data_IF_350256963264
#
_entry.id   IF_350256963264
#
_cell.length_a   1.000
_cell.length_b   1.000
_cell.length_c   1.000
_cell.angle_alpha   90.00
_cell.angle_beta   90.00
_cell.angle_gamma   90.00
#
_symmetry.space_group_name_H-M   'P 1'
#
loop_
_entity.id
_entity.type
_entity.pdbx_description
1 polymer ?
#
# COMPACT_ATOMS: atom_id res chain seq x y z
N UNK A 1 -13.30 12.62 -29.50
CA UNK A 1 -13.48 12.92 -30.47
C UNK A 1 -11.97 12.18 -30.07
N UNK A 2 -11.67 10.83 -31.64
CA UNK A 2 -10.87 9.70 -31.66
C UNK A 2 -9.39 10.54 -32.01
N UNK A 3 -8.39 9.73 -31.08
CA UNK A 3 -6.84 10.47 -31.14
C UNK A 3 -6.68 9.70 -32.53
N UNK A 4 -6.04 10.57 -34.04
CA UNK A 4 -5.27 9.93 -34.44
C UNK A 4 -4.22 9.15 -34.34
N UNK A 5 -4.01 8.28 -35.35
CA UNK A 5 -2.72 7.22 -35.09
C UNK A 5 -1.37 7.82 -35.10
N UNK A 6 -1.63 9.06 -35.84
CA UNK A 6 -0.15 9.98 -36.19
C UNK A 6 -0.15 10.17 -34.92
N UNK A 7 -0.91 11.33 -34.42
CA UNK A 7 -0.94 11.82 -33.32
C UNK A 7 -0.46 11.01 -32.04
N UNK A 8 -1.04 9.73 -31.95
CA UNK A 8 -0.77 8.73 -31.00
C UNK A 8 0.70 8.45 -30.87
N UNK A 9 1.23 8.08 -32.04
CA UNK A 9 2.68 7.69 -32.30
C UNK A 9 3.66 8.90 -31.73
N UNK A 10 3.39 10.25 -32.50
CA UNK A 10 3.84 11.10 -32.18
C UNK A 10 4.30 11.61 -30.84
N UNK A 11 2.73 11.24 -29.97
CA UNK A 11 2.97 11.29 -28.14
C UNK A 11 4.04 10.70 -27.48
N UNK A 12 3.51 9.50 -27.99
CA UNK A 12 4.27 8.03 -27.06
C UNK A 12 5.66 8.34 -27.24
N UNK A 13 6.47 9.07 -28.64
CA UNK A 13 7.64 9.23 -28.55
C UNK A 13 8.59 10.44 -27.84
N UNK A 14 7.43 12.04 -27.82
CA UNK A 14 7.71 13.00 -27.28
C UNK A 14 8.33 12.64 -26.00
N UNK A 15 9.36 12.91 -25.40
CA UNK A 15 9.28 12.47 -24.54
C UNK A 15 8.97 13.50 -23.36
N UNK A 16 8.07 14.58 -23.73
CA UNK A 16 7.59 15.71 -22.85
C UNK A 16 6.08 15.92 -23.20
N UNK A 17 5.63 14.75 -23.58
CA UNK A 17 4.06 14.34 -24.27
C UNK A 17 3.31 15.03 -22.95
N UNK A 18 1.98 15.06 -22.91
CA UNK A 18 1.02 15.56 -22.06
C UNK A 18 0.63 14.31 -21.11
N UNK A 19 0.95 13.92 -19.90
CA UNK A 19 0.48 12.91 -19.42
C UNK A 19 -1.23 12.36 -19.44
N UNK A 20 -1.93 13.14 -19.86
CA UNK A 20 -3.30 12.97 -20.13
C UNK A 20 -3.45 12.55 -21.19
N UNK A 21 -2.60 13.07 -22.29
CA UNK A 21 -2.88 12.30 -23.86
C UNK A 21 -2.33 11.02 -23.83
N UNK A 22 -1.28 11.00 -23.07
CA UNK A 22 -0.84 9.54 -22.74
C UNK A 22 -1.94 8.79 -22.41
N UNK A 23 -2.63 8.81 -21.52
CA UNK A 23 -3.17 8.15 -20.35
C UNK A 23 -4.43 7.80 -22.08
N UNK A 24 -4.60 8.92 -22.93
CA UNK A 24 -6.16 9.00 -23.47
C UNK A 24 -5.52 7.81 -25.02
N UNK A 25 -3.99 8.04 -25.16
CA UNK A 25 -3.65 6.80 -25.86
C UNK A 25 -3.61 5.64 -25.47
N UNK A 26 -3.31 5.07 -24.59
CA UNK A 26 -3.12 3.89 -24.16
C UNK A 26 -4.97 3.58 -23.44
N UNK A 27 -6.21 4.43 -23.54
CA UNK A 27 -7.27 3.98 -23.28
C UNK A 27 -7.57 3.70 -25.23
N UNK A 28 -7.71 4.36 -25.79
CA UNK A 28 -8.13 4.27 -27.23
C UNK A 28 -7.09 3.57 -28.23
N UNK A 29 -6.25 3.60 -27.92
CA UNK A 29 -5.03 2.42 -28.33
C UNK A 29 -4.20 1.77 -28.43
N UNK A 30 -4.63 0.39 -27.41
CA UNK A 30 -3.91 -0.87 -26.73
C UNK A 30 -3.22 -0.67 -27.19
N UNK A 31 -2.57 -1.04 -28.32
CA UNK A 31 -1.10 -1.22 -28.96
C UNK A 31 -0.08 -0.39 -28.51
N UNK A 32 -0.64 1.16 -28.42
CA UNK A 32 0.49 1.72 -27.61
C UNK A 32 0.75 2.24 -26.34
N UNK A 33 -0.14 1.31 -25.75
CA UNK A 33 0.02 1.25 -23.73
C UNK A 33 1.28 0.04 -23.41
N UNK A 34 2.62 -0.34 -24.21
CA UNK A 34 3.59 -0.67 -24.12
C UNK A 34 4.72 0.35 -24.25
N UNK A 35 4.61 1.28 -25.28
CA UNK A 35 5.13 2.26 -25.15
C UNK A 35 4.51 3.49 -24.30
N UNK A 36 3.59 3.88 -23.94
CA UNK A 36 3.04 4.27 -22.91
C UNK A 36 3.77 4.30 -21.63
N UNK A 37 3.89 2.49 -21.07
CA UNK A 37 4.20 2.08 -19.92
C UNK A 37 6.17 2.58 -20.27
N UNK A 38 6.76 2.26 -21.13
CA UNK A 38 8.04 3.00 -21.05
C UNK A 38 8.65 3.99 -21.18
N UNK A 39 7.31 5.04 -20.94
CA UNK A 39 7.69 6.30 -20.96
C UNK A 39 7.80 6.94 -19.62
N UNK A 40 8.75 8.19 -19.72
CA UNK A 40 9.48 8.65 -18.38
C UNK A 40 7.83 9.44 -17.42
N UNK A 41 7.24 10.14 -18.79
CA UNK A 41 5.87 11.16 -18.02
C UNK A 41 4.84 9.92 -17.75
N UNK A 42 4.95 8.90 -17.61
CA UNK A 42 3.56 8.14 -17.38
C UNK A 42 3.68 7.61 -15.67
N UNK A 43 2.91 8.58 -15.30
CA UNK A 43 2.21 9.12 -13.93
C UNK A 43 2.19 7.49 -13.01
N UNK A 44 2.69 7.08 -11.82
CA UNK A 44 2.05 5.90 -11.12
C UNK A 44 0.93 5.51 -11.40
N UNK A 45 -0.33 6.40 -10.84
CA UNK A 45 -1.52 5.77 -11.98
C UNK A 45 -2.08 5.46 -12.88
N UNK A 46 -1.38 5.52 -13.74
CA UNK A 46 -1.36 4.89 -15.21
C UNK A 46 -0.56 3.80 -15.27
N UNK A 47 0.78 3.71 -14.92
CA UNK A 47 1.29 2.53 -14.85
C UNK A 47 0.70 1.46 -13.88
N UNK A 48 -0.09 2.05 -12.84
CA UNK A 48 -1.38 0.77 -12.41
C UNK A 48 -2.50 0.57 -12.89
N UNK A 49 -2.65 1.25 -13.65
CA UNK A 49 -3.98 0.93 -14.81
C UNK A 49 -3.06 -0.18 -15.59
N UNK A 50 -2.09 0.34 -16.19
CA UNK A 50 -1.34 -0.73 -17.00
C UNK A 50 -0.72 -1.75 -16.50
N UNK A 51 -0.45 -1.89 -15.22
CA UNK A 51 -0.13 -2.99 -14.76
C UNK A 51 -1.56 -4.19 -14.65
N UNK A 52 -2.76 -3.19 -14.33
CA UNK A 52 -4.13 -4.17 -14.65
C UNK A 52 -4.60 -4.39 -15.21
N UNK A 53 -4.61 -3.31 -16.55
CA UNK A 53 -5.87 -3.83 -17.57
C UNK A 53 -4.81 -3.91 -18.34
N UNK A 54 -3.75 -3.55 -18.88
CA UNK A 54 -2.49 -3.37 -20.20
C UNK A 54 -2.42 -4.34 -20.59
N UNK A 55 -1.77 -4.73 -21.62
CA UNK A 55 -1.38 -5.77 -22.51
C UNK A 55 -0.09 -6.91 -21.25
N UNK A 56 0.04 -7.86 -21.73
CA UNK A 56 1.20 -8.75 -20.89
C UNK A 56 2.88 -8.12 -21.46
N UNK A 57 2.80 -7.38 -22.38
CA UNK A 57 4.07 -6.49 -23.06
C UNK A 57 4.15 -5.06 -22.09
N UNK A 58 2.94 -4.83 -21.68
CA UNK A 58 2.87 -3.38 -21.35
C UNK A 58 3.16 -3.74 -19.81
N UNK A 59 2.79 -4.32 -19.27
CA UNK A 59 2.84 -4.92 -17.70
C UNK A 59 3.69 -5.75 -17.75
N UNK A 60 4.73 -6.51 -18.59
CA UNK A 60 6.03 -6.66 -18.30
C UNK A 60 7.22 -5.43 -18.25
N UNK A 61 7.01 -4.25 -18.77
CA UNK A 61 7.68 -3.33 -18.83
C UNK A 61 7.62 -2.48 -17.11
N UNK A 62 6.30 -2.19 -16.89
CA UNK A 62 5.59 -1.63 -15.97
C UNK A 62 6.16 -2.55 -14.86
N UNK A 63 6.42 -3.51 -14.75
CA UNK A 63 7.00 -4.21 -13.83
C UNK A 63 8.53 -4.06 -13.99
N UNK A 64 8.97 -4.27 -14.98
CA UNK A 64 10.69 -4.06 -15.08
C UNK A 64 11.11 -2.53 -14.24
N UNK A 65 10.15 -1.48 -14.73
CA UNK A 65 10.07 -0.06 -13.90
C UNK A 65 9.95 0.25 -12.83
N UNK A 66 8.88 -0.40 -12.05
CA UNK A 66 9.16 -0.47 -10.70
C UNK A 66 10.16 -1.43 -9.64
N UNK A 67 10.35 -2.14 -10.49
CA UNK A 67 11.69 -2.80 -10.19
C UNK A 67 13.21 -2.09 -10.09
N UNK A 68 13.01 -1.36 -11.03
CA UNK A 68 14.31 -0.51 -11.22
C UNK A 68 14.30 0.88 -10.82
N UNK A 69 13.16 1.42 -10.28
CA UNK A 69 12.71 2.70 -9.40
C UNK A 69 12.48 2.56 -7.81
N UNK A 70 12.37 0.76 -7.73
CA UNK A 70 12.35 0.59 -6.38
C UNK A 70 13.35 0.99 -5.33
N UNK A 71 13.85 1.93 -5.00
CA UNK A 71 14.60 2.28 -3.79
C UNK A 71 13.57 1.34 -2.63
N UNK A 72 14.90 0.05 -2.02
CA UNK A 72 14.61 -1.07 -1.38
C UNK A 72 13.61 -0.68 -0.16
N UNK A 73 13.29 0.47 0.35
CA UNK A 73 12.56 0.44 1.41
C UNK A 73 11.15 1.55 0.60
N UNK A 74 10.30 0.86 0.03
CA UNK A 74 8.79 1.51 0.72
C UNK A 74 7.77 -0.22 0.36
N UNK A 75 7.39 -0.52 1.48
CA UNK A 75 6.69 -1.65 1.55
C UNK A 75 5.28 -1.42 0.52
N UNK A 76 5.62 -2.58 -0.43
CA UNK A 76 4.16 -3.43 -0.84
C UNK A 76 2.69 -2.80 -0.86
N UNK A 77 2.69 -2.64 -2.18
CA UNK A 77 1.38 -2.06 -2.64
C UNK A 77 0.33 -3.80 -2.84
N UNK A 78 -0.10 -4.17 -2.27
CA UNK A 78 -1.23 -5.02 -1.98
C UNK A 78 -1.64 -5.67 -3.33
N UNK A 79 -1.40 -7.00 -3.70
CA UNK A 79 -1.94 -8.18 -4.31
C UNK A 79 -3.16 -8.62 -2.68
N UNK A 80 -4.64 -8.43 -3.73
CA UNK A 80 -5.03 -9.42 -3.04
C UNK A 80 -5.14 -10.74 -3.21
N UNK A 81 -4.75 -11.70 -1.57
CA UNK A 81 -4.90 -12.56 -1.60
C UNK A 81 -4.11 -13.22 -0.47
N UNK A 82 -4.74 -12.81 0.72
CA UNK A 82 -4.15 -13.83 1.56
C UNK A 82 -3.37 -12.25 2.82
N UNK A 83 -4.60 -11.29 3.23
CA UNK A 83 -3.48 -10.71 4.12
C UNK A 83 -3.10 -11.38 5.51
N UNK A 84 -1.91 -11.33 4.97
CA UNK A 84 -0.92 -11.73 6.60
C UNK A 84 -0.51 -10.96 7.25
N UNK A 85 -0.76 -10.47 8.43
CA UNK A 85 -0.36 -9.14 8.95
C UNK A 85 1.08 -9.61 9.85
N UNK A 86 1.67 -9.14 9.80
CA UNK A 86 3.11 -9.68 10.88
C UNK A 86 3.13 -8.91 12.32
N UNK A 87 3.88 -9.61 13.40
CA UNK A 87 3.93 -8.99 14.74
C UNK A 87 4.65 -7.37 15.04
N UNK A 88 5.27 -6.93 13.98
CA UNK A 88 5.74 -5.93 13.82
C UNK A 88 4.95 -4.82 12.90
N UNK A 89 4.33 -5.15 11.85
CA UNK A 89 2.89 -4.41 11.88
C UNK A 89 2.37 -3.96 13.18
N UNK A 90 1.49 -4.97 13.27
CA UNK A 90 0.94 -5.01 14.80
C UNK A 90 0.94 -4.00 16.04
N UNK A 91 2.52 -4.05 15.98
CA UNK A 91 3.66 -3.00 16.96
C UNK A 91 3.79 -1.57 16.69
N UNK A 92 3.34 -1.55 14.93
CA UNK A 92 3.58 -0.05 14.60
C UNK A 92 2.33 0.47 13.87
N UNK A 93 1.38 -0.27 13.74
CA UNK A 93 0.10 0.20 12.75
C UNK A 93 -0.50 1.37 13.64
N UNK A 94 -1.04 2.36 13.09
CA UNK A 94 -1.46 3.30 13.73
C UNK A 94 -2.58 3.47 13.36
N UNK A 95 -3.44 2.97 12.70
CA UNK A 95 -4.79 2.81 11.63
C UNK A 95 -5.57 2.29 12.69
N UNK A 96 -6.56 2.90 13.51
CA UNK A 96 -7.83 2.19 14.49
C UNK A 96 -8.69 0.80 13.52
N UNK A 97 -9.07 1.36 12.07
CA UNK A 97 -9.49 0.10 11.56
C UNK A 97 -8.39 -1.54 11.21
N UNK A 98 -7.14 -0.92 10.87
CA UNK A 98 -6.29 -2.26 10.65
C UNK A 98 -5.99 -2.56 11.93
N UNK A 99 -6.25 -1.98 13.33
CA UNK A 99 -6.13 -2.14 14.32
C UNK A 99 -6.85 -3.42 15.05
N UNK A 100 -8.34 -3.13 14.45
CA UNK A 100 -8.93 -3.70 14.79
C UNK A 100 -9.30 -5.27 14.39
N UNK A 101 -9.28 -5.20 12.68
CA UNK A 101 -9.29 -6.27 12.01
C UNK A 101 -7.81 -6.78 12.06
N UNK A 102 -7.14 -6.84 12.52
CA UNK A 102 -5.27 -7.83 12.80
C UNK A 102 -6.66 -8.29 14.70
N UNK A 103 -6.84 -7.93 15.14
CA UNK A 103 -7.08 -8.19 16.75
C UNK A 103 -8.41 -9.19 16.10
N UNK A 104 -9.26 -8.86 15.31
CA UNK A 104 -10.26 -9.69 15.14
C UNK A 104 -9.70 -10.95 14.54
N UNK A 105 -9.03 -10.96 13.16
CA UNK A 105 -8.77 -11.91 12.52
C UNK A 105 -7.03 -12.57 12.89
N UNK A 106 -6.62 -12.35 13.65
CA UNK A 106 -5.20 -12.09 14.17
C UNK A 106 -5.05 -12.78 15.56
N UNK A 107 -5.55 -13.90 16.25
CA UNK A 107 -5.31 -13.60 17.87
C UNK A 107 -4.12 -13.80 18.10
N UNK A 108 -3.37 -14.43 17.70
CA UNK A 108 -1.65 -13.89 17.97
C UNK A 108 -0.86 -13.37 17.95
N UNK A 109 -1.61 -11.81 17.48
CA UNK A 109 -1.17 -10.89 16.96
C UNK A 109 -1.86 -9.35 18.13
N UNK A 110 -2.75 -10.02 18.85
CA UNK A 110 -3.49 -9.16 19.90
C UNK A 110 -2.24 -8.56 20.86
N UNK A 111 -1.29 -9.85 21.45
CA UNK A 111 -0.53 -9.20 21.94
C UNK A 111 0.56 -8.09 21.81
N UNK A 112 0.82 -8.21 20.89
CA UNK A 112 1.36 -7.02 19.74
C UNK A 112 0.95 -5.75 19.83
N UNK A 113 -0.51 -6.16 19.23
CA UNK A 113 -1.22 -4.79 19.88
C UNK A 113 -0.84 -3.80 21.03
N UNK A 114 -1.25 -5.06 22.19
CA UNK A 114 -1.63 -4.56 23.22
C UNK A 114 -0.07 -3.55 24.08
N UNK A 115 1.28 -3.93 22.83
CA UNK A 115 2.47 -3.56 23.38
C UNK A 115 2.42 -1.90 22.25
N UNK A 116 1.47 -2.35 21.31
CA UNK A 116 1.69 -0.75 20.29
C UNK A 116 0.94 0.68 21.26
N UNK A 117 2.16 1.35 20.91
CA UNK A 117 2.01 3.07 21.84
C UNK A 117 0.64 3.46 21.33
N UNK A 118 0.39 3.63 19.73
CA UNK A 118 -0.99 3.92 19.58
C UNK A 118 -2.40 3.21 19.09
N UNK A 119 -2.18 2.09 19.60
CA UNK A 119 -3.20 1.48 20.17
C UNK A 119 -4.37 2.00 21.06
N UNK A 120 -5.77 2.43 20.35
CA UNK A 120 -6.57 2.88 21.01
C UNK A 120 -7.34 2.23 22.29
N UNK A 121 -8.07 3.30 22.84
CA UNK A 121 -8.42 2.79 24.50
C UNK A 121 -9.42 2.09 24.35
N UNK A 122 -10.51 1.94 23.55
CA UNK A 122 -11.59 0.79 23.21
C UNK A 122 -11.09 -0.46 22.65
N UNK A 123 -10.04 -0.62 22.32
CA UNK A 123 -9.40 -1.70 21.44
C UNK A 123 -8.61 -2.31 22.48
N UNK A 124 -7.83 -1.10 23.72
CA UNK A 124 -7.19 -2.21 25.50
C UNK A 124 -8.20 -2.52 26.04
N UNK A 125 -9.65 -2.14 25.86
CA UNK A 125 -10.44 -2.49 26.74
C UNK A 125 -10.90 -3.74 26.73
N UNK A 126 -11.23 -3.60 25.08
CA UNK A 126 -11.52 -5.53 24.23
C UNK A 126 -10.62 -6.43 24.67
N UNK A 127 -9.77 -5.94 24.56
CA UNK A 127 -8.41 -7.13 24.74
C UNK A 127 -7.97 -7.10 26.68
N UNK A 128 -8.25 -6.46 27.01
CA UNK A 128 -8.18 -6.64 28.27
C UNK A 128 -9.70 -7.61 28.78
N UNK A 129 -10.82 -7.44 28.41
CA UNK A 129 -11.95 -8.41 28.29
C UNK A 129 -11.97 -9.74 27.70
N UNK A 130 -10.55 -10.17 27.41
CA UNK A 130 -10.17 -11.44 26.79
C UNK A 130 -9.63 -12.16 27.77
N UNK A 131 -9.21 -11.68 28.72
CA UNK A 131 -8.69 -12.23 30.26
C UNK A 131 -7.50 -12.95 29.21
N UNK A 132 -6.49 -12.89 28.33
CA UNK A 132 -5.33 -13.33 28.55
C UNK A 132 -4.43 -12.83 28.63
N UNK A 133 -3.30 -13.82 29.68
CA UNK A 133 -2.31 -13.50 30.36
C UNK A 133 -1.29 -12.93 29.83
N UNK A 134 -1.27 -12.94 28.26
CA UNK A 134 0.17 -12.21 27.92
C UNK A 134 -0.65 -10.90 27.29
N UNK A 135 -1.64 -10.50 27.12
CA UNK A 135 -2.54 -9.15 26.48
C UNK A 135 -2.35 -8.54 28.00
N UNK A 136 -2.44 -9.20 29.27
CA UNK A 136 -3.03 -8.23 30.40
C UNK A 136 -1.78 -7.70 31.30
N UNK A 137 -0.25 -8.83 30.76
CA UNK A 137 0.88 -8.04 31.07
C UNK A 137 1.21 -7.18 30.27
N UNK A 138 1.10 -7.15 28.53
CA UNK A 138 1.53 -5.70 28.05
C UNK A 138 0.79 -4.85 28.38
N UNK A 139 -0.28 -4.93 28.78
CA UNK A 139 -1.27 -3.94 29.10
C UNK A 139 -0.82 -3.16 30.54
N UNK A 140 -0.86 -3.76 30.97
CA UNK A 140 -0.08 -3.58 32.75
C UNK A 140 1.13 -3.04 32.75
N UNK A 141 2.13 -3.34 31.46
CA UNK A 141 3.56 -2.89 31.71
C UNK A 141 3.45 -1.48 30.51
N UNK A 142 2.53 -1.42 29.79
CA UNK A 142 2.01 0.00 28.98
C UNK A 142 1.88 0.99 29.96
N UNK A 143 0.51 0.95 31.07
CA UNK A 143 0.06 1.07 31.85
C UNK A 143 1.11 2.05 32.86
N UNK A 144 2.30 1.11 33.40
CA UNK A 144 3.18 1.78 34.12
C UNK A 144 3.94 2.67 33.38
N UNK A 145 4.35 2.71 32.08
CA UNK A 145 5.35 3.33 31.18
C UNK A 145 4.40 4.65 31.23
N UNK A 146 3.27 4.63 31.23
CA UNK A 146 2.20 6.02 31.10
C UNK A 146 2.08 6.68 32.08
N UNK A 147 2.84 5.89 33.44
CA UNK A 147 1.75 6.67 34.99
C UNK A 147 3.46 6.98 35.59
N UNK A 148 4.16 6.33 34.61
CA UNK A 148 6.26 6.82 35.20
C UNK A 148 6.62 8.03 34.60
N UNK A 149 5.53 8.66 33.78
CA UNK A 149 6.10 10.15 33.07
C UNK A 149 5.43 10.96 33.83
N UNK A 150 5.35 11.68 34.56
CA UNK A 150 5.06 13.06 35.38
C UNK A 150 5.35 14.34 34.32
N UNK A 151 5.87 14.41 33.23
CA UNK A 151 6.86 15.15 32.82
C UNK A 151 6.39 15.49 31.46
N UNK A 152 5.06 16.28 31.03
CA UNK A 152 5.96 17.27 29.99
C UNK A 152 5.10 18.94 30.56
#
# INVERSE_FOLDING_TARGET
MMVDYDVACQAVQDENADPCLLALIAYENPDFTPNVASHPRAYPGLLAWIARFGNEEAKKIVMRRLSTESNPLSLSSTQEDSVSYTPQQAMEVKDAFVQHDIAKNFPELRKYLAQNPNCYAELIEWLANLDDPQINEALQKRRAVQEQDPTL
#
